data_IF_353184947991
#
_entry.id   IF_353184947991
#
_cell.length_a   1.000
_cell.length_b   1.000
_cell.length_c   1.000
_cell.angle_alpha   90.00
_cell.angle_beta   90.00
_cell.angle_gamma   90.00
#
_symmetry.space_group_name_H-M   'P 1'
#
loop_
_entity.id
_entity.type
_entity.pdbx_description
1 polymer ?
#
# COMPACT_ATOMS: atom_id res chain seq x y z
N UNK A 1 5.02 10.42 34.24
CA UNK A 1 6.27 11.43 33.82
C UNK A 1 6.34 11.60 31.93
N UNK A 2 6.12 12.35 31.10
CA UNK A 2 5.57 12.57 29.78
C UNK A 2 7.25 13.58 29.32
N UNK A 3 8.10 12.45 28.58
CA UNK A 3 9.15 12.87 27.71
C UNK A 3 9.16 13.24 26.50
N UNK A 4 9.15 14.38 25.67
CA UNK A 4 9.08 14.16 24.50
C UNK A 4 10.69 14.58 24.28
N UNK A 5 10.46 13.43 22.95
CA UNK A 5 12.54 13.96 22.22
C UNK A 5 12.36 14.35 20.55
N UNK A 6 11.41 15.68 20.68
CA UNK A 6 10.67 15.85 19.36
C UNK A 6 10.13 17.09 19.07
N UNK A 7 10.49 18.51 19.17
CA UNK A 7 9.66 19.56 18.81
C UNK A 7 8.27 18.90 18.66
N UNK A 8 7.34 18.88 19.72
CA UNK A 8 5.59 18.35 19.40
C UNK A 8 5.37 19.84 20.13
N UNK A 9 3.66 19.80 19.09
CA UNK A 9 3.12 20.61 19.31
C UNK A 9 1.95 20.47 20.47
N UNK A 10 1.09 21.36 20.95
CA UNK A 10 0.26 20.78 21.65
C UNK A 10 -1.05 20.07 21.14
N UNK A 11 -0.98 19.73 20.18
CA UNK A 11 -2.23 19.62 18.80
C UNK A 11 -1.57 17.90 19.33
N UNK A 12 -0.44 18.01 18.62
CA UNK A 12 0.62 16.50 18.66
C UNK A 12 -0.31 15.61 19.78
N UNK A 13 0.51 16.40 20.56
CA UNK A 13 -0.22 15.44 21.89
C UNK A 13 -1.54 15.13 22.48
N UNK A 14 -2.47 15.88 22.04
CA UNK A 14 -3.46 15.70 22.15
C UNK A 14 -4.08 14.82 21.10
N UNK A 15 -3.66 14.33 19.85
CA UNK A 15 -3.80 13.92 18.58
C UNK A 15 -3.59 11.84 19.09
N UNK A 16 -2.17 12.22 20.02
CA UNK A 16 -1.90 10.71 20.53
C UNK A 16 -2.58 10.08 22.07
N UNK A 17 -3.26 11.66 22.48
CA UNK A 17 -3.37 10.76 23.78
C UNK A 17 -5.15 10.39 23.11
N UNK A 18 -5.93 11.11 22.52
CA UNK A 18 -7.38 10.76 21.55
C UNK A 18 -7.45 9.78 20.94
N UNK A 19 -6.57 9.00 20.57
CA UNK A 19 -6.36 7.67 19.77
C UNK A 19 -7.40 7.19 18.82
N UNK A 20 -7.75 8.14 18.19
CA UNK A 20 -9.63 8.06 17.42
C UNK A 20 -9.07 8.76 15.95
N UNK A 21 -7.98 9.67 16.02
CA UNK A 21 -7.26 10.22 14.84
C UNK A 21 -7.00 9.19 13.65
N UNK A 22 -7.59 9.31 12.02
CA UNK A 22 -7.38 8.94 11.13
C UNK A 22 -7.02 9.34 10.37
N UNK A 23 -4.66 9.92 10.45
CA UNK A 23 -4.17 10.01 8.93
C UNK A 23 -3.96 8.92 7.58
N UNK A 24 -4.98 10.51 6.60
CA UNK A 24 -5.01 10.00 5.36
C UNK A 24 -4.17 10.63 4.37
N UNK A 25 -3.19 10.08 3.45
CA UNK A 25 -2.76 10.61 2.77
C UNK A 25 -3.38 11.36 2.17
N UNK A 26 -3.11 12.74 1.37
CA UNK A 26 -3.16 13.90 0.63
C UNK A 26 -2.72 14.07 -0.52
N UNK A 27 -3.46 14.43 -1.90
CA UNK A 27 -2.50 15.00 -2.86
C UNK A 27 -3.89 16.00 -3.34
N UNK A 28 -2.87 17.26 -3.47
CA UNK A 28 -3.04 18.26 -4.14
C UNK A 28 -3.16 18.23 -5.97
N UNK A 29 -4.46 18.89 -6.21
CA UNK A 29 -4.89 18.54 -7.75
C UNK A 29 -4.63 19.94 -7.93
N UNK A 30 -3.97 20.63 -9.16
CA UNK A 30 -4.03 22.05 -9.19
C UNK A 30 -4.34 21.84 -10.81
N UNK A 31 -5.64 21.99 -10.91
CA UNK A 31 -6.00 21.79 -12.58
C UNK A 31 -6.15 23.14 -13.46
N UNK A 32 -6.17 23.40 -14.64
CA UNK A 32 -5.95 23.89 -16.06
C UNK A 32 -4.77 24.46 -15.52
N UNK A 33 -4.06 23.49 -15.58
CA UNK A 33 -2.32 24.09 -16.40
C UNK A 33 -2.09 24.55 -17.59
N UNK A 34 -3.26 24.75 -18.57
CA UNK A 34 -3.18 25.43 -19.82
C UNK A 34 -3.44 26.85 -19.67
N UNK A 35 -3.64 27.34 -18.57
CA UNK A 35 -3.26 28.73 -18.36
C UNK A 35 -2.68 29.78 -17.73
N UNK A 36 -1.61 28.74 -17.20
CA UNK A 36 -0.32 29.32 -16.82
C UNK A 36 1.19 29.03 -17.72
N UNK A 37 1.99 29.53 -17.46
CA UNK A 37 3.55 29.70 -18.44
C UNK A 37 4.08 28.72 -17.28
N UNK A 38 5.29 28.08 -18.34
CA UNK A 38 5.70 26.84 -17.97
C UNK A 38 6.85 27.35 -17.07
N UNK A 39 7.32 28.47 -16.61
CA UNK A 39 8.29 29.17 -15.38
C UNK A 39 7.57 28.76 -14.11
N UNK A 40 5.86 28.98 -13.84
CA UNK A 40 4.97 28.74 -12.89
C UNK A 40 5.04 27.73 -12.65
N UNK A 41 5.17 26.92 -13.80
CA UNK A 41 4.53 25.00 -13.63
C UNK A 41 5.79 24.46 -12.80
N UNK A 42 6.78 24.95 -12.89
CA UNK A 42 8.52 24.64 -12.12
C UNK A 42 8.43 24.81 -10.97
N UNK A 43 7.60 26.06 -10.64
CA UNK A 43 7.90 26.56 -9.10
C UNK A 43 6.58 25.50 -8.55
N UNK A 44 5.42 25.46 -9.52
CA UNK A 44 4.09 24.06 -8.68
C UNK A 44 4.81 22.78 -8.41
N UNK A 45 5.50 22.40 -9.40
CA UNK A 45 6.47 21.25 -9.10
C UNK A 45 7.17 20.72 -7.76
N UNK A 46 7.86 22.06 -7.29
CA UNK A 46 8.21 22.15 -5.95
C UNK A 46 7.29 22.38 -5.01
N UNK A 47 6.43 22.08 -4.94
CA UNK A 47 4.91 22.37 -4.02
C UNK A 47 5.23 20.49 -3.66
N UNK A 48 5.43 19.71 -2.46
CA UNK A 48 4.82 18.47 -1.50
C UNK A 48 3.46 17.66 -1.96
N UNK A 49 3.65 17.32 -2.34
CA UNK A 49 2.33 16.56 -2.34
C UNK A 49 1.30 16.95 -3.31
N UNK A 50 2.03 17.33 -4.23
CA UNK A 50 1.06 17.92 -5.36
C UNK A 50 1.60 17.56 -6.94
N UNK A 51 0.29 17.73 -7.51
CA UNK A 51 0.44 17.14 -8.73
C UNK A 51 -0.53 18.44 -9.86
N UNK A 52 0.05 18.57 -10.88
CA UNK A 52 -0.20 19.88 -12.24
C UNK A 52 -1.15 19.02 -13.01
N UNK A 53 -2.37 19.47 -13.45
CA UNK A 53 -3.12 18.92 -14.45
C UNK A 53 -3.89 20.31 -15.24
N UNK A 54 -4.28 19.33 -16.37
CA UNK A 54 -4.86 20.01 -17.30
C UNK A 54 -6.39 19.18 -17.40
N UNK A 55 -7.15 18.92 -17.25
CA UNK A 55 -8.80 18.33 -17.18
C UNK A 55 -9.44 18.09 -18.53
N UNK A 56 -8.60 19.52 -19.25
CA UNK A 56 -9.53 19.50 -20.65
C UNK A 56 -8.93 18.45 -21.75
N UNK A 57 -7.60 18.93 -21.43
CA UNK A 57 -6.57 18.17 -22.36
C UNK A 57 -5.97 16.99 -21.99
N UNK A 58 -6.45 16.55 -20.50
CA UNK A 58 -5.81 15.21 -19.94
C UNK A 58 -4.39 15.39 -20.00
N UNK A 59 -3.55 16.37 -19.64
CA UNK A 59 -2.28 16.66 -19.46
C UNK A 59 -2.43 15.92 -17.70
N UNK A 60 -0.64 14.99 -17.59
CA UNK A 60 -0.50 14.75 -16.22
C UNK A 60 -1.73 13.92 -15.72
N UNK A 61 -2.11 13.21 -16.25
CA UNK A 61 -3.27 11.95 -15.71
C UNK A 61 -2.04 10.71 -15.25
N UNK A 62 -1.44 10.75 -15.97
CA UNK A 62 -0.65 9.62 -15.51
C UNK A 62 0.52 9.87 -14.70
N UNK A 63 0.95 10.81 -14.17
CA UNK A 63 1.51 11.39 -12.82
C UNK A 63 0.90 11.26 -11.77
N UNK A 64 -0.35 11.60 -11.97
CA UNK A 64 -1.55 11.53 -11.10
C UNK A 64 -2.05 10.29 -10.71
N UNK A 65 -2.58 9.09 -11.22
CA UNK A 65 -2.04 8.03 -11.23
C UNK A 65 -1.24 7.25 -10.59
N UNK A 66 0.01 7.73 -11.22
CA UNK A 66 1.04 6.98 -10.74
C UNK A 66 1.55 7.67 -8.81
N UNK A 67 1.35 8.80 -8.42
CA UNK A 67 0.90 9.58 -7.33
C UNK A 67 0.36 8.77 -6.37
N UNK A 68 -1.11 8.84 -6.72
CA UNK A 68 -1.93 7.46 -6.47
C UNK A 68 -1.70 6.74 -5.80
N UNK A 69 -1.03 5.85 -6.87
CA UNK A 69 -0.35 4.18 -6.14
C UNK A 69 0.14 4.69 -5.35
N UNK A 70 1.61 4.91 -5.65
CA UNK A 70 2.49 5.21 -4.36
C UNK A 70 1.82 5.59 -3.16
N UNK A 71 0.86 6.40 -2.60
CA UNK A 71 0.09 7.22 -1.86
C UNK A 71 -0.64 6.08 -1.29
N UNK A 72 -1.30 5.09 -1.85
CA UNK A 72 -1.96 3.95 -1.64
C UNK A 72 -1.54 2.72 -0.67
N UNK A 73 -0.01 2.88 -1.25
CA UNK A 73 1.14 1.49 -0.28
C UNK A 73 0.34 0.52 -0.52
N UNK A 74 -0.08 0.40 -1.38
CA UNK A 74 -0.86 -1.33 -1.80
C UNK A 74 0.18 -2.12 -2.12
N UNK A 75 -0.35 -3.67 -1.31
CA UNK A 75 0.57 -4.74 -1.63
C UNK A 75 -0.33 -5.72 -2.49
N UNK A 76 0.35 -6.30 -3.38
CA UNK A 76 -0.34 -7.20 -4.60
C UNK A 76 0.46 -8.07 -4.42
N UNK A 77 -0.59 -9.29 -3.78
CA UNK A 77 -0.36 -10.78 -3.57
C UNK A 77 -0.82 -11.54 -4.72
N UNK A 78 0.08 -12.46 -5.41
CA UNK A 78 -0.14 -13.81 -6.44
C UNK A 78 -0.78 -14.88 -5.63
N UNK A 79 -2.20 -15.36 -5.69
CA UNK A 79 -2.73 -16.57 -5.22
C UNK A 79 -1.72 -17.56 -6.47
N UNK A 80 -1.31 -19.18 -5.73
CA UNK A 80 -0.65 -20.01 -7.01
C UNK A 80 -1.61 -21.50 -6.32
N UNK A 81 -2.28 -21.79 -6.88
CA UNK A 81 -3.02 -23.28 -6.36
C UNK A 81 -1.93 -24.00 -6.63
N UNK A 82 -2.02 -25.66 -5.92
CA UNK A 82 -1.21 -26.70 -6.23
C UNK A 82 -1.42 -27.29 -6.92
N UNK A 83 -0.18 -27.44 -7.84
CA UNK A 83 -0.30 -28.26 -9.15
C UNK A 83 -0.21 -27.14 -10.39
N UNK A 84 -1.13 -25.64 -10.17
CA UNK A 84 -1.06 -24.53 -11.56
C UNK A 84 -0.09 -24.08 -11.27
N UNK A 85 0.41 -23.16 -12.21
CA UNK A 85 0.99 -22.02 -12.07
C UNK A 85 0.53 -20.90 -10.93
N UNK A 86 0.66 -19.71 -10.74
CA UNK A 86 0.03 -18.72 -9.85
C UNK A 86 -0.69 -17.57 -11.18
N UNK A 87 -1.45 -17.49 -10.79
CA UNK A 87 -2.35 -16.22 -11.53
C UNK A 87 -2.01 -15.04 -11.64
N UNK A 88 -1.78 -14.30 -11.85
CA UNK A 88 -0.83 -12.76 -12.72
C UNK A 88 -2.04 -11.75 -12.84
N UNK A 89 -3.31 -12.50 -13.38
CA UNK A 89 -4.35 -11.41 -13.64
C UNK A 89 -5.52 -11.00 -12.73
N UNK A 90 -5.78 -11.80 -11.63
CA UNK A 90 -6.34 -11.50 -10.38
C UNK A 90 -5.64 -11.20 -8.89
N UNK A 91 -4.36 -10.49 -8.34
CA UNK A 91 -3.94 -10.60 -6.97
C UNK A 91 -4.80 -9.79 -6.41
N UNK A 92 -4.65 -10.42 -4.94
CA UNK A 92 -4.98 -10.01 -3.52
C UNK A 92 -4.54 -8.48 -3.41
N UNK A 93 -5.24 -7.53 -3.33
CA UNK A 93 -4.40 -6.30 -2.85
C UNK A 93 -4.38 -6.36 -1.54
N UNK A 94 -3.71 -5.92 -0.56
CA UNK A 94 -3.68 -5.49 0.82
C UNK A 94 -3.12 -4.40 0.85
N UNK A 95 -3.46 -3.48 1.91
CA UNK A 95 -3.69 -2.35 2.29
C UNK A 95 -1.56 -2.62 2.84
N UNK A 96 -0.65 -1.56 2.93
CA UNK A 96 0.46 -1.99 3.48
C UNK A 96 0.15 -2.12 5.27
N UNK A 97 -0.71 -1.75 5.78
CA UNK A 97 -1.02 -1.96 7.64
C UNK A 97 -1.34 -3.37 8.03
N UNK A 98 -1.76 -4.11 6.95
CA UNK A 98 -2.23 -5.01 6.90
C UNK A 98 -1.89 -6.26 5.85
N UNK A 99 -0.58 -6.33 5.89
CA UNK A 99 -0.03 -7.33 5.14
C UNK A 99 0.48 -8.56 4.87
N UNK A 100 -0.07 -9.34 6.45
CA UNK A 100 0.52 -10.83 6.94
C UNK A 100 -0.10 -12.11 6.27
N UNK A 101 0.21 -13.27 6.32
CA UNK A 101 -0.15 -14.58 6.13
C UNK A 101 -1.48 -14.37 6.60
N UNK A 102 -2.36 -14.12 7.89
CA UNK A 102 -3.45 -13.93 8.18
C UNK A 102 -4.37 -12.87 7.96
N UNK A 103 -3.86 -11.84 7.74
CA UNK A 103 -4.75 -10.73 6.92
C UNK A 103 -5.19 -11.11 5.10
N UNK A 104 -4.37 -12.15 4.86
CA UNK A 104 -4.19 -12.70 3.50
C UNK A 104 -5.45 -13.55 3.09
N UNK A 105 -5.39 -14.66 3.96
CA UNK A 105 -6.59 -15.78 4.65
C UNK A 105 -7.87 -14.68 4.83
N UNK A 106 -7.78 -14.07 5.66
CA UNK A 106 -9.08 -13.54 5.94
C UNK A 106 -9.95 -12.72 4.78
N UNK A 107 -8.72 -11.95 3.89
CA UNK A 107 -9.21 -11.03 2.95
C UNK A 107 -10.01 -12.01 1.78
N UNK A 108 -9.25 -13.19 1.35
CA UNK A 108 -10.07 -14.14 1.19
C UNK A 108 -11.00 -15.07 0.94
N UNK A 109 -11.23 -15.50 2.48
CA UNK A 109 -12.17 -16.18 3.06
C UNK A 109 -11.58 -16.21 4.81
N UNK A 110 -12.73 -16.26 5.79
CA UNK A 110 -12.86 -16.19 7.13
C UNK A 110 -12.52 -17.64 7.62
N UNK A 111 -12.97 -18.83 7.12
CA UNK A 111 -13.01 -19.82 7.39
C UNK A 111 -11.71 -20.41 6.83
N UNK A 112 -9.90 -19.75 5.91
CA UNK A 112 -9.20 -20.07 5.10
C UNK A 112 -8.25 -20.48 6.18
N UNK A 113 -8.27 -19.35 7.54
CA UNK A 113 -7.27 -19.10 8.89
C UNK A 113 -7.38 -20.80 9.80
N UNK A 114 -8.77 -20.84 10.01
CA UNK A 114 -9.01 -22.27 10.73
C UNK A 114 -8.95 -23.71 9.39
N UNK A 115 -8.27 -23.63 8.38
CA UNK A 115 -8.01 -24.73 8.22
C UNK A 115 -6.60 -24.77 7.41
N UNK A 116 -5.98 -23.44 7.85
CA UNK A 116 -4.61 -23.08 8.00
C UNK A 116 -3.46 -24.02 8.44
N UNK A 117 -2.30 -24.79 7.43
CA UNK A 117 -1.24 -25.18 8.13
C UNK A 117 0.00 -24.59 7.71
N UNK A 118 -0.11 -24.03 6.46
CA UNK A 118 1.19 -23.35 6.68
C UNK A 118 1.07 -22.66 5.26
N UNK A 119 1.56 -21.84 4.59
CA UNK A 119 1.94 -20.92 3.39
C UNK A 119 3.44 -21.38 3.01
N UNK A 120 3.47 -21.65 1.39
CA UNK A 120 4.42 -21.33 0.89
C UNK A 120 4.51 -20.31 0.43
N UNK A 121 5.88 -19.60 0.29
CA UNK A 121 5.84 -18.27 -0.54
C UNK A 121 7.25 -18.20 -1.52
N UNK A 122 6.60 -17.19 -2.22
CA UNK A 122 8.34 -16.90 -3.50
C UNK A 122 8.10 -15.89 -3.70
N UNK A 123 9.38 -14.87 -3.60
CA UNK A 123 9.11 -13.37 -3.59
C UNK A 123 10.52 -13.05 -2.74
N UNK A 124 10.38 -11.13 -2.42
CA UNK A 124 11.64 -10.06 -1.65
C UNK A 124 11.33 -10.83 -0.40
N UNK A 125 9.52 -10.84 0.07
CA UNK A 125 9.94 -11.26 1.80
C UNK A 125 10.35 -12.35 2.38
N UNK A 126 10.61 -13.16 1.70
CA UNK A 126 11.48 -14.75 1.54
C UNK A 126 12.84 -14.91 1.35
N UNK A 127 13.56 -15.41 1.85
CA UNK A 127 15.11 -15.56 1.71
C UNK A 127 15.19 -16.56 1.06
N UNK A 128 14.42 -17.62 0.71
CA UNK A 128 14.92 -18.87 0.10
C UNK A 128 13.37 -18.90 -0.73
N UNK A 129 13.83 -19.17 -1.84
CA UNK A 129 12.20 -19.55 -3.12
C UNK A 129 12.42 -21.24 -3.33
N UNK A 130 11.00 -21.49 -2.71
CA UNK A 130 10.09 -20.70 -1.61
C UNK A 130 10.71 -21.63 -0.62
N UNK A 131 9.91 -20.30 0.69
CA UNK A 131 9.82 -20.57 1.95
C UNK A 131 8.84 -21.34 2.43
N UNK A 132 8.54 -21.82 3.62
CA UNK A 132 7.61 -22.60 4.40
C UNK A 132 7.47 -20.97 5.33
N UNK A 133 6.27 -20.33 5.66
CA UNK A 133 6.09 -19.30 6.38
C UNK A 133 4.73 -19.80 7.37
N UNK A 134 4.90 -19.19 8.39
CA UNK A 134 3.33 -19.02 9.35
C UNK A 134 2.35 -18.05 9.12
N UNK A 135 1.59 -18.53 9.86
CA UNK A 135 0.58 -16.81 9.61
C UNK A 135 0.87 -15.69 10.02
N UNK A 136 2.03 -15.34 11.07
CA UNK A 136 2.55 -14.05 11.30
C UNK A 136 3.77 -13.29 10.23
N UNK A 137 4.04 -14.29 8.91
CA UNK A 137 4.71 -13.30 8.27
C UNK A 137 4.37 -12.22 7.15
N UNK A 138 4.96 -11.49 7.19
CA UNK A 138 4.94 -10.39 6.10
C UNK A 138 4.92 -10.73 4.96
N UNK A 139 3.91 -10.07 4.58
CA UNK A 139 4.57 -10.41 2.48
C UNK A 139 4.64 -9.36 2.29
N UNK A 140 5.25 -9.25 0.79
CA UNK A 140 5.82 -7.63 0.26
C UNK A 140 4.77 -8.10 -1.02
N UNK A 141 5.32 -6.75 -1.74
CA UNK A 141 4.36 -6.47 -3.06
C UNK A 141 5.09 -7.58 -3.95
N UNK A 142 3.94 -8.26 -4.91
CA UNK A 142 4.16 -9.03 -5.71
C UNK A 142 4.50 -10.39 -5.56
N UNK A 143 4.45 -10.25 -4.15
CA UNK A 143 4.85 -12.07 -3.57
C UNK A 143 3.80 -13.18 -3.62
N UNK A 144 4.28 -14.02 -4.32
CA UNK A 144 3.19 -15.60 -4.66
C UNK A 144 3.40 -16.54 -3.85
N UNK A 145 2.13 -16.73 -3.01
CA UNK A 145 1.63 -17.71 -2.14
C UNK A 145 0.29 -18.48 -2.49
N UNK A 146 1.18 -19.83 -1.79
CA UNK A 146 0.08 -21.06 -1.74
C UNK A 146 -0.01 -21.85 -0.49
N UNK A 147 -1.56 -21.81 -0.40
CA UNK A 147 -2.06 -22.05 1.34
C UNK A 147 -1.87 -23.70 0.82
N UNK A 148 -1.34 -23.86 2.10
CA UNK A 148 -1.80 -25.50 2.41
C UNK A 148 -2.70 -25.78 3.42
N UNK A 149 -3.60 -26.29 3.41
CA UNK A 149 -4.55 -26.88 4.43
C UNK A 149 -4.17 -27.57 5.26
N UNK A 150 -5.04 -27.72 6.35
CA UNK A 150 -4.47 -29.11 7.66
C UNK A 150 -4.76 -30.35 6.81
#
# INVERSE_FOLDING_TARGET
>A
DVTLRSDATADDLIDVVEGNRVYIPCIYVLNKIDQISIEELDIIYKVPHCVPISAHHRWNFDDLLEKIWDYLKLVRIYTKPKGQLPDYTSPVVLPYSRTTVEDFCMKIHKNLIKEFKYALVWGLSVKHNPQKVGKDHTLEDEDVIQIVKK
#
